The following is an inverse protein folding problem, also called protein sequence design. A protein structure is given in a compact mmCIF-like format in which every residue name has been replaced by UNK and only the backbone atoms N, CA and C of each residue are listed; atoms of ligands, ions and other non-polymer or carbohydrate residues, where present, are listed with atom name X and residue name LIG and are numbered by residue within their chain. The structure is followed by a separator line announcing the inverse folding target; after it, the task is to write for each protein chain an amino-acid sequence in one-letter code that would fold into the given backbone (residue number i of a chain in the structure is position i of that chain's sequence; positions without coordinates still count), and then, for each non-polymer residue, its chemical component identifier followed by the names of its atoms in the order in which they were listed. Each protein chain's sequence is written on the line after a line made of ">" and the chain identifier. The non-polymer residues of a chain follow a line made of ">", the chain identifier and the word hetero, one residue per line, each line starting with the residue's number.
data_IF_255835611828
#
_entry.id   IF_255835611828
#
_cell.length_a   1.000
_cell.length_b   1.000
_cell.length_c   1.000
_cell.angle_alpha   90.00
_cell.angle_beta   90.00
_cell.angle_gamma   90.00
#
_symmetry.space_group_name_H-M   'P 1'
#
loop_
_entity.id
_entity.type
_entity.pdbx_description
1 polymer ?
#
# COMPACT_ATOMS: atom_id res chain seq x y z
N UNK A 1 1.05 14.37 17.98
CA UNK A 1 1.08 12.86 17.65
C UNK A 1 1.71 12.09 18.52
N UNK A 2 1.14 11.12 19.30
CA UNK A 2 2.03 10.03 20.30
C UNK A 2 2.55 9.21 19.19
N UNK A 3 3.74 8.89 19.94
CA UNK A 3 5.06 7.60 19.58
C UNK A 3 4.34 6.96 18.71
N UNK A 4 3.11 6.12 18.74
CA UNK A 4 2.07 4.74 18.35
C UNK A 4 1.82 5.89 17.36
N UNK A 5 1.32 6.71 17.17
CA UNK A 5 0.47 7.43 16.28
C UNK A 5 1.81 7.47 14.78
N UNK A 6 2.98 8.01 15.20
CA UNK A 6 3.71 8.16 14.63
C UNK A 6 4.60 6.48 13.57
N UNK A 7 4.26 5.63 14.62
CA UNK A 7 4.42 4.75 14.34
C UNK A 7 3.87 4.10 13.62
N UNK A 8 2.41 4.12 13.30
CA UNK A 8 1.24 3.94 12.41
C UNK A 8 1.55 4.30 11.09
N UNK A 9 1.92 5.88 11.17
CA UNK A 9 1.81 6.77 10.16
C UNK A 9 3.07 5.51 9.37
N UNK A 10 4.64 5.71 9.98
CA UNK A 10 5.35 4.83 8.88
C UNK A 10 5.12 3.63 8.30
N UNK A 11 4.26 2.51 9.21
CA UNK A 11 4.04 1.58 8.54
C UNK A 11 3.14 1.32 7.16
N UNK A 12 1.99 2.63 7.17
CA UNK A 12 1.40 3.03 6.20
C UNK A 12 2.22 3.59 5.26
N UNK A 13 3.44 4.43 5.45
CA UNK A 13 3.95 4.67 4.32
C UNK A 13 5.16 3.88 4.24
N UNK A 14 5.49 2.69 4.68
CA UNK A 14 6.71 1.50 4.03
C UNK A 14 5.58 1.16 3.09
N UNK A 15 4.20 0.49 3.76
CA UNK A 15 3.48 -0.19 2.49
C UNK A 15 3.22 0.58 1.10
N UNK A 16 3.14 1.82 1.59
CA UNK A 16 2.76 2.80 0.41
C UNK A 16 4.01 2.65 -0.75
N UNK A 17 5.36 2.95 -0.23
CA UNK A 17 6.73 2.89 -1.05
C UNK A 17 6.71 1.56 -1.59
N UNK A 18 6.78 0.31 -0.67
CA UNK A 18 6.35 -0.98 -1.55
C UNK A 18 5.33 -1.43 -2.75
N UNK A 19 4.49 -0.55 -2.51
CA UNK A 19 3.25 -0.72 -3.21
C UNK A 19 3.90 -0.03 -4.62
N UNK A 20 4.55 1.38 -4.63
CA UNK A 20 4.96 2.12 -5.66
C UNK A 20 5.77 1.72 -6.28
N UNK A 21 6.82 1.09 -5.69
CA UNK A 21 8.35 0.66 -6.26
C UNK A 21 7.67 -0.44 -7.34
N UNK A 22 6.53 -1.28 -6.76
CA UNK A 22 6.40 -2.78 -7.40
C UNK A 22 5.40 -2.03 -8.57
N UNK A 23 4.56 -1.13 -8.87
CA UNK A 23 4.10 0.04 -9.50
C UNK A 23 5.14 0.24 -10.81
N UNK A 24 6.01 0.85 -10.40
CA UNK A 24 7.42 0.86 -11.52
C UNK A 24 7.81 -0.25 -12.08
N UNK A 25 8.00 -1.50 -11.19
CA UNK A 25 8.70 -2.53 -11.81
C UNK A 25 7.83 -3.02 -12.43
N UNK A 26 6.05 -3.07 -12.37
CA UNK A 26 5.11 -3.49 -13.16
C UNK A 26 5.16 -2.64 -14.47
N UNK A 27 5.26 -1.10 -14.44
CA UNK A 27 5.24 -0.22 -15.92
C UNK A 27 6.40 -0.56 -16.47
N UNK A 28 7.34 -1.35 -16.14
CA UNK A 28 8.43 -1.22 -16.84
C UNK A 28 8.74 -2.38 -17.59
N UNK A 29 8.02 -3.65 -16.57
CA UNK A 29 7.77 -4.92 -17.37
C UNK A 29 6.56 -4.50 -18.99
N UNK A 30 5.85 -4.22 -18.22
CA UNK A 30 4.70 -3.59 -19.84
C UNK A 30 5.51 -2.91 -20.50
N UNK A 31 6.15 -1.98 -21.00
CA UNK A 31 7.03 -1.12 -21.27
C UNK A 31 7.71 -2.26 -22.48
N UNK A 32 8.66 -3.05 -21.81
CA UNK A 32 9.24 -4.27 -22.34
C UNK A 32 8.66 -5.31 -23.40
N UNK A 33 7.49 -5.86 -22.68
CA UNK A 33 6.53 -6.65 -23.66
C UNK A 33 6.12 -5.36 -24.78
N UNK A 34 5.73 -4.25 -24.80
CA UNK A 34 5.08 -3.20 -25.64
C UNK A 34 5.97 -3.40 -27.07
N UNK A 35 7.73 -2.59 -26.29
CA UNK A 35 8.94 -2.83 -27.28
C UNK A 35 9.03 -4.22 -28.14
N UNK A 36 8.83 -5.62 -27.51
CA UNK A 36 9.17 -6.59 -28.28
C UNK A 36 7.83 -6.57 -29.24
N UNK A 37 6.64 -6.48 -29.06
CA UNK A 37 5.72 -6.64 -29.89
C UNK A 37 5.79 -5.83 -30.73
N UNK A 38 6.30 -4.60 -30.87
CA UNK A 38 6.44 -3.55 -31.73
C UNK A 38 7.42 -4.13 -32.82
N UNK A 39 8.47 -4.92 -32.03
CA UNK A 39 9.98 -5.09 -33.10
C UNK A 39 9.35 -6.35 -33.90
N UNK A 40 8.50 -6.88 -33.15
CA UNK A 40 7.74 -8.10 -34.11
C UNK A 40 6.67 -7.78 -35.67
N UNK A 41 6.24 -6.71 -35.40
CA UNK A 41 5.42 -5.89 -36.20
C UNK A 41 6.08 -5.65 -37.19
N UNK A 42 6.59 -4.74 -37.00
CA UNK A 42 7.74 -3.74 -38.05
C UNK A 42 8.54 -4.90 -38.64
N UNK A 43 8.90 -6.39 -38.39
CA UNK A 43 9.34 -6.97 -39.35
C UNK A 43 8.72 -7.54 -40.41
N UNK A 44 7.43 -7.76 -39.92
CA UNK A 44 6.30 -8.37 -40.11
C UNK A 44 5.49 -7.35 -41.23
N UNK A 45 5.54 -6.21 -41.01
CA UNK A 45 5.39 -4.86 -41.52
C UNK A 45 6.04 -4.57 -43.21
N UNK A 46 7.81 -4.64 -42.97
CA UNK A 46 8.74 -4.61 -43.89
C UNK A 46 8.78 -5.52 -44.95
N UNK A 47 7.98 -7.07 -44.64
CA UNK A 47 7.96 -7.76 -45.54
C UNK A 47 6.98 -8.07 -46.18
N UNK A 48 5.44 -7.20 -45.41
CA UNK A 48 4.25 -7.33 -46.06
C UNK A 48 4.32 -6.27 -47.24
N UNK A 49 5.02 -4.84 -46.83
CA UNK A 49 4.72 -3.83 -47.77
C UNK A 49 6.07 -4.43 -49.02
N UNK A 50 7.20 -5.22 -48.79
CA UNK A 50 7.67 -5.49 -49.99
C UNK A 50 6.79 -6.46 -51.03
N UNK A 51 5.78 -7.06 -50.50
CA UNK A 51 4.75 -8.10 -51.29
C UNK A 51 3.76 -7.44 -52.00
N UNK A 52 3.50 -5.93 -50.89
CA UNK A 52 2.35 -5.00 -51.97
C UNK A 52 2.63 -4.53 -52.95
N UNK A 53 3.90 -3.96 -52.78
CA UNK A 53 4.39 -3.24 -53.91
C UNK A 53 4.62 -3.89 -55.15
N UNK A 54 4.76 -5.63 -54.64
CA UNK A 54 4.80 -6.29 -56.21
C UNK A 54 3.34 -6.80 -56.63
N UNK A 55 2.61 -6.44 -56.05
CA UNK A 55 0.77 -6.75 -56.06
C UNK A 55 0.88 -8.13 -55.48
N UNK A 56 1.38 -8.92 -54.74
CA UNK A 56 1.34 -10.40 -54.05
C UNK A 56 0.44 -10.01 -52.73
N UNK A 57 0.05 -9.02 -52.29
CA UNK A 57 -0.82 -8.93 -51.32
C UNK A 57 -1.39 -7.73 -51.46
N UNK A 58 -2.56 -7.39 -50.91
CA UNK A 58 -3.94 -6.19 -50.95
C UNK A 58 -3.53 -5.20 -49.86
N UNK A 59 -3.65 -3.95 -50.33
CA UNK A 59 -2.95 -2.81 -49.77
C UNK A 59 -3.73 -2.88 -48.49
N UNK A 60 -5.33 -3.14 -48.56
CA UNK A 60 -6.02 -3.48 -47.56
C UNK A 60 -5.37 -4.22 -46.08
N UNK A 61 -4.34 -5.34 -46.40
CA UNK A 61 -3.61 -6.15 -45.46
C UNK A 61 -2.41 -5.16 -45.03
N UNK A 62 -2.12 -4.55 -46.03
CA UNK A 62 -0.79 -3.80 -45.21
C UNK A 62 -1.33 -2.55 -44.61
N UNK A 63 -2.85 -1.99 -44.86
CA UNK A 63 -3.05 -0.88 -44.02
C UNK A 63 -3.71 -1.32 -42.72
N UNK A 64 -4.35 -2.71 -42.15
CA UNK A 64 -4.30 -3.49 -41.38
C UNK A 64 -3.00 -3.11 -40.71
N UNK A 65 -2.01 -4.17 -41.20
CA UNK A 65 -0.73 -4.29 -39.87
C UNK A 65 -0.51 -3.01 -39.43
N UNK A 66 -0.53 -1.78 -40.31
CA UNK A 66 -0.07 0.10 -39.90
C UNK A 66 -1.44 0.19 -38.94
N UNK A 67 -2.48 -0.11 -38.97
CA UNK A 67 -3.50 0.24 -37.79
C UNK A 67 -3.58 -0.64 -36.79
N UNK A 68 -2.89 -1.84 -36.71
CA UNK A 68 -2.61 -2.68 -35.50
C UNK A 68 -1.08 -2.06 -34.62
N UNK A 69 -0.07 -1.44 -35.87
CA UNK A 69 0.56 -0.99 -35.52
C UNK A 69 0.54 0.42 -34.37
N UNK A 70 -0.25 0.97 -34.77
CA UNK A 70 -0.61 2.44 -34.22
C UNK A 70 -1.05 2.08 -32.27
N UNK A 71 -1.80 0.88 -32.61
CA UNK A 71 -2.16 0.99 -31.11
C UNK A 71 -1.06 0.05 -30.02
N UNK A 72 -0.27 -0.32 -31.03
CA UNK A 72 1.05 -0.98 -29.95
C UNK A 72 2.34 0.05 -29.91
N UNK A 73 2.17 1.29 -30.45
CA UNK A 73 3.08 2.36 -30.34
C UNK A 73 2.24 3.15 -29.24
N UNK A 74 0.90 3.03 -29.11
CA UNK A 74 0.12 3.96 -27.91
C UNK A 74 0.82 2.98 -26.77
N UNK A 75 0.42 1.59 -26.86
CA UNK A 75 0.66 1.13 -25.39
C UNK A 75 2.29 1.38 -24.82
N UNK A 76 3.01 1.04 -25.67
CA UNK A 76 4.63 1.98 -25.21
C UNK A 76 4.58 3.16 -25.31
N UNK A 77 3.95 4.19 -25.68
CA UNK A 77 3.82 5.66 -24.74
C UNK A 77 3.01 5.70 -23.27
N UNK A 78 1.99 5.08 -23.56
CA UNK A 78 1.31 4.60 -22.35
C UNK A 78 2.41 3.95 -20.83
N UNK A 79 3.19 2.74 -21.17
CA UNK A 79 3.80 2.71 -20.55
C UNK A 79 5.06 2.98 -20.26
N UNK A 80 5.43 4.06 -20.96
CA UNK A 80 6.39 5.12 -20.28
C UNK A 80 5.63 6.26 -19.89
N UNK A 81 5.04 6.32 -20.15
CA UNK A 81 3.83 7.81 -19.08
C UNK A 81 3.64 7.10 -17.54
N UNK A 82 3.59 6.19 -17.35
CA UNK A 82 3.21 5.34 -16.30
C UNK A 82 4.51 4.80 -15.28
N UNK A 83 5.77 4.32 -16.27
CA UNK A 83 6.81 4.84 -15.51
C UNK A 83 7.32 5.72 -15.00
N UNK A 84 6.78 7.23 -15.60
CA UNK A 84 7.35 9.07 -15.35
C UNK A 84 6.36 9.36 -13.68
N UNK A 85 4.69 8.27 -14.24
CA UNK A 85 3.97 8.80 -12.96
C UNK A 85 3.97 8.09 -11.83
N UNK A 86 4.62 6.72 -11.88
CA UNK A 86 5.07 5.65 -10.68
C UNK A 86 6.63 6.42 -9.84
N UNK A 87 7.19 6.82 -10.89
CA UNK A 87 8.79 6.81 -10.29
C UNK A 87 8.25 8.42 -9.62
N UNK A 88 7.67 9.56 -10.21
CA UNK A 88 7.26 10.63 -9.68
C UNK A 88 6.80 10.37 -8.38
N UNK A 89 5.80 9.64 -8.42
CA UNK A 89 4.73 9.00 -6.55
C UNK A 89 5.90 8.51 -6.03
N UNK A 90 6.89 7.72 -6.64
CA UNK A 90 7.87 7.14 -5.82
C UNK A 90 8.91 7.95 -5.01
N UNK A 91 9.01 8.77 -5.89
CA UNK A 91 10.29 9.94 -5.08
C UNK A 91 9.57 10.92 -4.54
N UNK A 92 8.26 11.55 -4.53
CA UNK A 92 7.45 12.08 -3.34
C UNK A 92 7.45 11.13 -2.27
N UNK A 93 6.96 9.81 -1.93
CA UNK A 93 6.83 9.17 -1.07
C UNK A 93 8.55 8.82 0.06
N UNK A 94 9.97 8.89 -1.00
CA UNK A 94 11.06 8.85 -0.43
C UNK A 94 11.88 10.02 0.00
N UNK A 95 11.14 11.21 -0.33
CA UNK A 95 11.34 12.40 -0.14
C UNK A 95 12.48 12.59 -2.05
N UNK A 96 11.87 14.01 -2.65
CA UNK A 96 11.84 14.10 -3.74
C UNK A 96 13.54 14.97 -4.43
N UNK A 97 13.97 15.20 -3.09
CA UNK A 97 14.98 16.38 -2.74
C UNK A 97 16.37 15.29 -3.03
N UNK A 98 16.19 13.90 -2.20
CA UNK A 98 16.57 12.29 -1.97
C UNK A 98 17.52 11.52 -3.37
N UNK A 99 16.04 11.47 -4.07
CA UNK A 99 16.53 10.76 -5.61
C UNK A 99 16.38 11.48 -6.63
N UNK A 100 17.20 11.35 -7.44
CA UNK A 100 17.92 12.03 -8.88
C UNK A 100 16.31 11.57 -9.62
N UNK A 101 15.92 12.82 -10.73
CA UNK A 101 14.88 12.50 -11.38
C UNK A 101 14.56 11.69 -12.32
N UNK A 102 15.28 10.83 -12.78
CA UNK A 102 15.88 10.30 -13.83
C UNK A 102 16.53 8.94 -13.39
N UNK A 103 16.13 8.36 -12.15
CA UNK A 103 16.35 7.14 -11.32
C UNK A 103 15.77 5.93 -12.16
N UNK A 104 16.84 5.22 -12.32
CA UNK A 104 16.32 3.55 -12.74
C UNK A 104 15.77 2.65 -11.47
N UNK A 105 14.74 2.43 -11.68
CA UNK A 105 14.36 1.42 -10.42
C UNK A 105 14.49 0.02 -10.68
N UNK A 106 15.18 -0.55 -10.32
CA UNK A 106 15.55 -2.52 -10.42
C UNK A 106 14.90 -2.43 -9.44
N UNK A 107 14.38 -3.89 -10.01
CA UNK A 107 13.80 -5.06 -8.76
C UNK A 107 13.34 -6.23 -9.48
N UNK A 108 13.26 -7.36 -8.80
CA UNK A 108 12.65 -8.42 -9.34
C UNK A 108 11.44 -8.62 -9.19
N UNK A 109 10.39 -8.66 -10.26
CA UNK A 109 8.70 -8.77 -9.84
C UNK A 109 7.80 -10.28 -9.63
N UNK A 110 9.16 -11.38 -9.87
CA UNK A 110 8.90 -13.18 -9.68
C UNK A 110 7.75 -13.08 -8.85
N UNK A 111 6.79 -14.21 -9.48
CA UNK A 111 6.11 -14.94 -8.27
C UNK A 111 6.67 -15.67 -6.85
N UNK A 112 6.75 -15.07 -5.61
CA UNK A 112 6.44 -15.98 -4.69
C UNK A 112 5.65 -16.26 -3.56
N UNK A 113 5.74 -17.49 -3.24
CA UNK A 113 4.77 -17.95 -2.40
C UNK A 113 4.84 -17.51 -1.18
N UNK A 114 3.44 -16.98 -0.60
CA UNK A 114 3.88 -16.57 1.05
C UNK A 114 2.84 -17.12 1.43
N UNK A 115 3.02 -18.18 2.17
CA UNK A 115 1.97 -18.66 3.24
C UNK A 115 1.34 -18.11 4.45
N UNK A 116 0.28 -17.34 4.85
CA UNK A 116 0.78 -17.05 6.04
C UNK A 116 -1.30 -17.33 6.87
N UNK A 117 -1.02 -17.94 7.99
CA UNK A 117 -2.41 -17.94 8.45
C UNK A 117 -3.07 -16.97 9.46
N UNK A 118 -4.41 -17.35 8.84
CA UNK A 118 -5.13 -16.41 9.64
C UNK A 118 -5.24 -15.68 10.88
N UNK A 119 -4.92 -17.29 12.03
CA UNK A 119 -5.06 -16.93 13.45
C UNK A 119 -3.66 -16.83 13.81
N UNK A 120 -2.44 -16.91 13.00
CA UNK A 120 -1.39 -16.30 13.06
C UNK A 120 -1.19 -14.97 12.95
N UNK A 121 -1.66 -14.13 11.77
CA UNK A 121 -1.93 -12.84 11.30
C UNK A 121 -2.48 -12.30 12.53
N UNK A 122 -3.64 -12.80 12.78
CA UNK A 122 -4.08 -11.69 14.10
C UNK A 122 -3.93 -11.56 14.83
N UNK A 123 -2.94 -13.10 15.94
CA UNK A 123 -2.46 -12.90 17.15
C UNK A 123 -1.36 -11.81 16.61
N UNK A 124 -0.68 -12.01 15.64
CA UNK A 124 0.85 -11.06 15.66
C UNK A 124 0.19 -9.47 15.52
N UNK A 125 -0.97 -9.25 14.60
CA UNK A 125 -1.70 -8.13 14.79
C UNK A 125 -1.88 -7.40 15.82
N UNK A 126 -2.66 -8.21 16.70
CA UNK A 126 -3.05 -7.64 17.91
C UNK A 126 -2.36 -7.61 18.82
N UNK A 127 -0.70 -7.61 18.56
CA UNK A 127 0.24 -8.00 19.47
C UNK A 127 1.20 -6.42 19.48
N UNK A 128 1.36 -6.73 17.99
CA UNK A 128 2.54 -5.27 17.35
C UNK A 128 1.86 -4.37 16.97
N UNK A 129 0.30 -4.21 16.86
CA UNK A 129 -0.19 -2.89 15.68
C UNK A 129 0.35 -1.68 16.76
N UNK A 130 0.63 -0.77 16.13
CA UNK A 130 0.28 0.94 17.23
C UNK A 130 -0.32 0.96 16.90
N UNK A 131 -1.16 0.89 16.68
CA UNK A 131 -2.77 2.03 16.31
C UNK A 131 -3.80 1.36 17.76
N UNK A 132 -3.62 0.07 17.76
CA UNK A 132 -4.33 -0.87 19.16
C UNK A 132 -2.96 -0.53 20.04
N UNK A 133 -2.01 0.01 20.30
CA UNK A 133 -1.04 0.40 21.36
C UNK A 133 -1.14 1.59 22.02
N UNK A 134 -1.50 2.45 20.61
CA UNK A 134 -2.31 3.95 20.73
C UNK A 134 -3.81 4.29 22.04
N UNK A 135 -4.44 2.95 21.23
CA UNK A 135 -5.79 3.08 21.70
C UNK A 135 -5.95 2.54 23.27
N UNK A 136 -5.16 1.69 23.51
CA UNK A 136 -4.83 0.75 25.00
C UNK A 136 -4.22 1.85 26.06
N UNK A 137 -3.09 2.64 25.22
CA UNK A 137 -2.68 3.97 26.02
C UNK A 137 -3.35 5.22 26.37
N UNK A 138 -4.25 5.63 25.40
CA UNK A 138 -5.44 6.73 25.05
C UNK A 138 -6.81 5.96 26.16
N UNK A 139 -7.08 4.33 26.79
CA UNK A 139 -7.84 4.23 27.71
C UNK A 139 -6.83 4.36 29.08
N UNK A 140 -5.53 4.14 29.52
CA UNK A 140 -5.10 4.13 30.78
C UNK A 140 -4.77 4.90 31.21
N UNK A 141 -4.82 6.46 29.72
CA UNK A 141 -4.67 7.12 30.52
C UNK A 141 -5.73 8.08 30.75
N UNK A 142 -7.30 8.15 30.52
CA UNK A 142 -8.56 8.17 30.70
C UNK A 142 -8.79 7.49 31.96
N UNK A 143 -8.23 6.22 32.58
CA UNK A 143 -8.41 6.00 33.83
C UNK A 143 -7.53 6.62 35.21
N UNK A 144 -6.46 6.89 34.62
CA UNK A 144 -5.75 8.03 35.01
C UNK A 144 -6.43 9.32 35.76
N UNK A 145 -7.06 10.17 34.53
CA UNK A 145 -7.81 11.38 34.60
C UNK A 145 -8.68 11.06 35.95
N UNK A 146 -9.12 9.79 35.50
CA UNK A 146 -11.17 9.43 36.98
C UNK A 146 -9.86 9.18 38.20
N UNK A 147 -8.72 8.67 38.30
CA UNK A 147 -8.08 8.93 39.39
C UNK A 147 -7.74 9.94 39.81
N UNK A 148 -7.03 11.12 38.83
CA UNK A 148 -6.80 12.72 39.27
C UNK A 148 -8.41 13.15 39.71
N UNK A 149 -9.22 12.79 39.06
CA UNK A 149 -10.52 13.55 39.10
C UNK A 149 -11.07 13.29 40.60
N UNK A 150 -10.59 11.79 41.44
CA UNK A 150 -11.50 11.65 42.30
C UNK A 150 -10.18 12.01 43.22
N UNK A 151 -9.07 12.17 43.16
CA UNK A 151 -7.89 13.15 44.15
C UNK A 151 -8.11 14.44 44.45
N UNK A 152 -8.91 15.39 43.47
CA UNK A 152 -8.98 16.46 43.45
C UNK A 152 -10.24 16.77 44.02
N UNK A 153 -10.89 15.46 44.30
CA UNK A 153 -12.11 15.65 45.05
C UNK A 153 -11.96 15.39 46.57
N UNK A 154 -10.72 15.68 46.65
CA UNK A 154 -9.74 15.41 48.41
C UNK A 154 -9.92 16.63 48.90
N UNK A 155 -9.09 16.96 50.18
CA UNK A 155 -8.80 18.24 50.69
C UNK A 155 -7.46 17.92 50.64
N UNK A 156 -6.71 19.36 50.14
CA UNK A 156 -5.35 19.51 50.19
C UNK A 156 -4.75 20.22 50.86
N UNK A 157 -4.09 19.95 51.75
CA UNK A 157 -3.58 20.52 52.59
C UNK A 157 -2.14 21.23 51.92
N UNK A 158 -2.09 22.57 52.10
CA UNK A 158 -0.79 23.04 51.95
C UNK A 158 -0.25 24.41 52.52
N UNK A 159 1.15 23.54 53.42
CA UNK A 159 1.93 24.85 54.30
C UNK A 159 2.56 25.50 53.27
N UNK A 160 2.15 26.93 54.00
CA UNK A 160 2.86 28.27 53.81
C UNK A 160 3.93 28.23 54.80
N UNK A 161 4.82 29.11 54.12
CA UNK A 161 5.78 29.92 54.72
C UNK A 161 6.25 31.07 54.28
N UNK A 162 6.07 32.26 55.33
CA UNK A 162 6.46 33.51 54.77
C UNK A 162 7.51 34.25 55.68
N UNK A 163 8.50 35.16 54.90
CA UNK A 163 9.17 35.73 55.55
C UNK A 163 9.02 37.52 55.21
N UNK A 164 8.64 38.40 55.63
CA UNK A 164 8.90 39.31 55.82
C UNK A 164 9.45 40.21 56.73
N UNK A 165 10.48 41.26 55.93
CA UNK A 165 11.00 42.84 56.40
C UNK A 165 10.11 44.04 56.38
N UNK A 166 9.94 44.72 57.67
CA UNK A 166 9.76 46.00 57.01
C UNK A 166 10.41 47.15 57.31
N UNK A 167 10.11 48.48 56.64
CA UNK A 167 11.28 49.50 56.69
C UNK A 167 11.53 49.95 58.30
N UNK A 168 11.15 49.36 59.15
CA UNK A 168 11.43 49.47 60.51
C UNK A 168 12.58 48.60 61.28
N UNK A 169 13.04 47.68 60.04
CA UNK A 169 14.14 46.49 60.35
C UNK A 169 13.80 45.87 61.37
N UNK A 170 12.41 45.11 60.95
CA UNK A 170 11.86 43.77 62.41
C UNK A 170 11.96 43.10 61.16
N UNK A 171 11.80 41.36 61.83
CA UNK A 171 11.93 40.11 60.64
C UNK A 171 10.57 39.40 61.31
N UNK A 172 10.23 39.13 60.87
CA UNK A 172 8.48 37.97 60.60
C UNK A 172 8.92 37.17 60.26
N UNK A 173 9.03 35.91 60.89
CA UNK A 173 8.08 34.52 60.14
C UNK A 173 7.09 33.90 60.23
N UNK A 174 6.36 33.35 59.50
CA UNK A 174 4.99 33.06 59.42
C UNK A 174 4.84 31.71 59.30
N UNK A 175 4.06 30.51 59.58
CA UNK A 175 3.97 29.56 59.18
C UNK A 175 2.18 29.13 59.61
N UNK A 176 1.89 28.58 58.12
CA UNK A 176 0.51 28.73 57.53
C UNK A 176 -0.04 26.97 57.29
N UNK A 177 -1.01 26.83 57.38
CA UNK A 177 -1.75 25.30 56.68
C UNK A 177 -2.80 26.35 55.91
N UNK A 178 -3.03 25.97 54.33
CA UNK A 178 -4.09 26.47 54.00
C UNK A 178 -4.89 24.86 53.67
N UNK A 179 -6.25 25.14 53.60
CA UNK A 179 -7.46 23.80 53.71
C UNK A 179 -8.13 24.38 52.72
N UNK A 180 -8.73 23.94 51.67
CA UNK A 180 -9.89 24.85 51.29
C UNK A 180 -11.12 22.93 51.64
N UNK A 181 -11.86 23.92 52.04
CA UNK A 181 -13.18 23.13 52.29
C UNK A 181 -14.30 23.22 51.46
N UNK A 182 -13.78 21.87 50.53
CA UNK A 182 -14.74 21.43 49.54
C UNK A 182 -16.18 21.16 50.21
N UNK A 183 -17.29 21.66 50.36
CA UNK A 183 -18.28 21.38 50.95
C UNK A 183 -19.85 20.64 49.92
N UNK A 184 -19.78 21.70 48.90
CA UNK A 184 -20.59 21.59 47.95
C UNK A 184 -20.41 21.13 46.74
N UNK A 185 -18.53 21.38 46.41
CA UNK A 185 -18.29 21.14 45.31
C UNK A 185 -17.05 20.06 45.72
N UNK A 186 -17.42 18.68 45.15
CA UNK A 186 -17.32 17.44 45.39
C UNK A 186 -16.42 16.90 44.08
N UNK A 187 -16.17 18.23 43.27
CA UNK A 187 -15.88 17.58 41.54
C UNK A 187 -16.35 16.42 41.36
N UNK A 188 -18.05 16.13 41.78
CA UNK A 188 -18.70 15.05 40.77
C UNK A 188 -19.47 15.17 39.36
N UNK A 189 -19.31 16.00 39.06
CA UNK A 189 -19.26 15.92 37.63
C UNK A 189 -18.23 15.55 36.97
N UNK A 190 -17.13 16.17 37.15
CA UNK A 190 -16.19 15.79 36.31
C UNK A 190 -15.30 14.44 36.55
N UNK A 191 -15.82 13.62 37.72
CA UNK A 191 -15.81 12.48 38.07
C UNK A 191 -16.47 11.63 36.70
N UNK A 192 -18.07 11.81 37.02
CA UNK A 192 -18.93 11.54 36.23
C UNK A 192 -18.70 11.91 34.83
N UNK A 193 -18.11 12.78 34.03
CA UNK A 193 -17.26 13.01 32.44
C UNK A 193 -16.04 12.27 32.50
N UNK A 194 -15.31 12.10 33.24
CA UNK A 194 -14.18 10.86 33.10
C UNK A 194 -14.50 9.55 33.37
N UNK A 195 -15.36 9.38 33.86
CA UNK A 195 -16.07 8.14 34.06
C UNK A 195 -16.28 7.30 32.72
N UNK A 196 -17.40 8.24 31.82
CA UNK A 196 -17.66 8.15 30.88
C UNK A 196 -17.28 8.70 29.38
N UNK A 197 -15.77 9.31 29.61
CA UNK A 197 -14.47 9.02 28.71
C UNK A 197 -13.89 8.09 28.47
N UNK A 198 -13.59 7.16 30.10
CA UNK A 198 -13.17 5.85 30.16
C UNK A 198 -14.06 4.26 28.81
N UNK A 199 -15.53 5.06 29.42
CA UNK A 199 -16.36 3.83 28.25
C UNK A 199 -15.97 4.06 27.00
N UNK A 200 -16.35 5.31 26.71
CA UNK A 200 -15.95 6.09 25.10
C UNK A 200 -14.83 5.66 24.68
N UNK A 201 -13.36 5.56 25.58
CA UNK A 201 -12.01 5.03 24.87
C UNK A 201 -12.08 3.78 25.15
N UNK A 202 -12.79 3.21 25.84
CA UNK A 202 -12.76 1.39 25.76
C UNK A 202 -13.40 1.31 24.78
N UNK A 203 -14.58 1.67 24.14
CA UNK A 203 -15.97 1.25 22.98
C UNK A 203 -14.39 1.32 21.75
N UNK A 204 -14.17 2.71 21.54
CA UNK A 204 -13.33 2.88 20.76
C UNK A 204 -12.29 2.00 20.27
N UNK A 205 -11.53 1.80 21.80
CA UNK A 205 -10.42 0.24 21.26
C UNK A 205 -10.61 -0.76 21.26
N UNK A 206 -12.31 -1.60 21.14
CA UNK A 206 -12.73 -2.69 21.19
C UNK A 206 -13.12 -2.27 19.41
N UNK A 207 -13.52 -0.98 18.95
CA UNK A 207 -13.99 -1.26 17.62
C UNK A 207 -12.56 -1.21 16.98
N UNK A 208 -11.45 -0.59 17.32
CA UNK A 208 -10.05 -0.64 16.88
C UNK A 208 -9.63 -2.49 16.67
N UNK A 209 -9.84 -3.48 17.56
CA UNK A 209 -9.69 -4.18 17.74
C UNK A 209 -10.77 -5.15 16.12
N UNK A 210 -11.91 -5.12 16.50
CA UNK A 210 -12.84 -5.49 15.74
C UNK A 210 -12.25 -4.76 13.94
N UNK A 211 -11.85 -3.60 13.78
CA UNK A 211 -10.96 -3.06 12.37
C UNK A 211 -9.82 -3.89 11.90
N UNK A 212 -9.03 -4.19 13.09
CA UNK A 212 -7.87 -5.03 12.79
C UNK A 212 -8.37 -6.24 12.08
N UNK A 213 -9.50 -7.17 12.81
CA UNK A 213 -9.41 -8.64 12.52
C UNK A 213 -10.27 -7.81 11.22
N UNK A 214 -10.88 -7.31 11.12
CA UNK A 214 -11.89 -7.07 9.65
C UNK A 214 -10.69 -6.86 8.62
N UNK A 215 -9.88 -5.94 8.50
CA UNK A 215 -8.51 -5.74 7.64
C UNK A 215 -7.93 -6.74 7.44
N UNK A 216 -7.24 -7.72 8.15
CA UNK A 216 -6.79 -8.95 8.08
C UNK A 216 -7.26 -10.15 7.57
N UNK A 217 -8.58 -10.60 7.80
CA UNK A 217 -9.37 -11.50 6.80
C UNK A 217 -9.79 -10.63 5.16
N UNK A 218 -9.88 -9.20 4.98
CA UNK A 218 -10.48 -8.86 3.91
C UNK A 218 -9.01 -8.98 2.52
N UNK A 219 -8.01 -9.17 3.81
CA UNK A 219 -6.09 -8.84 3.09
C UNK A 219 -5.80 -10.26 2.70
N UNK A 220 -5.81 -10.78 3.87
CA UNK A 220 -6.15 -12.65 3.43
C UNK A 220 -6.25 -13.55 2.20
N UNK A 221 -7.92 -12.92 2.24
CA UNK A 221 -9.02 -13.51 1.18
C UNK A 221 -8.29 -12.99 -0.24
N UNK A 222 -7.62 -11.50 -0.16
CA UNK A 222 -7.27 -11.02 -1.39
C UNK A 222 -5.97 -11.55 -1.98
N UNK A 223 -4.97 -11.93 -0.76
CA UNK A 223 -3.76 -12.49 -1.42
C UNK A 223 -4.22 -14.19 -1.75
N UNK A 224 -4.81 -14.62 -1.35
CA UNK A 224 -5.39 -16.20 -1.43
C UNK A 224 -5.92 -16.11 -3.06
N UNK A 225 -6.81 -15.18 -2.84
CA UNK A 225 -7.56 -15.45 -4.64
C UNK A 225 -6.75 -14.62 -5.40
N UNK A 226 -5.54 -13.60 -5.36
CA UNK A 226 -4.55 -13.14 -6.40
C UNK A 226 -3.07 -14.20 -6.59
N UNK A 227 -3.26 -15.01 -5.51
CA UNK A 227 -2.31 -16.03 -5.66
C UNK A 227 -2.43 -17.34 -6.67
N UNK A 228 -4.12 -17.35 -6.65
CA UNK A 228 -4.34 -18.33 -7.35
C UNK A 228 -4.56 -17.78 -8.88
N UNK A 229 -4.70 -16.21 -8.94
CA UNK A 229 -4.82 -15.99 -10.07
C UNK A 229 -3.67 -15.96 -11.03
N UNK A 230 -2.38 -15.45 -10.14
CA UNK A 230 -0.72 -15.75 -10.83
C UNK A 230 -0.65 -16.84 -11.03
N UNK A 231 -0.72 -17.97 -10.40
CA UNK A 231 -0.75 -19.17 -10.44
C UNK A 231 -1.31 -19.29 -11.74
N UNK A 232 -2.31 -19.39 -12.00
CA UNK A 232 -2.72 -19.96 -13.24
C UNK A 232 -2.44 -19.10 -14.39
N UNK A 233 -2.06 -17.98 -14.35
CA UNK A 233 -1.95 -17.50 -15.73
C UNK A 233 -0.13 -17.78 -16.07
N UNK A 234 0.48 -17.77 -14.69
CA UNK A 234 2.28 -18.32 -14.72
C UNK A 234 2.15 -19.48 -15.57
N UNK A 235 1.35 -20.64 -14.60
CA UNK A 235 1.80 -21.77 -14.91
C UNK A 235 0.85 -22.71 -16.18
N UNK A 236 -0.46 -22.09 -16.27
CA UNK A 236 -1.30 -22.51 -17.65
C UNK A 236 -1.03 -21.45 -18.62
N UNK A 237 -1.86 -20.38 -18.28
CA UNK A 237 -2.10 -19.29 -19.86
C UNK A 237 -1.47 -18.97 -20.61
N UNK A 238 -0.11 -18.30 -20.00
CA UNK A 238 1.02 -17.67 -20.31
C UNK A 238 1.89 -18.57 -21.57
N UNK A 239 1.65 -19.80 -20.50
CA UNK A 239 2.86 -20.53 -21.36
C UNK A 239 2.04 -21.08 -22.93
N UNK A 240 0.87 -21.39 -22.92
CA UNK A 240 -0.51 -21.21 -23.98
C UNK A 240 -0.65 -20.60 -25.29
N UNK A 241 -0.89 -19.30 -24.23
CA UNK A 241 -0.50 -17.90 -25.27
C UNK A 241 0.92 -17.49 -25.97
N UNK A 242 1.69 -18.02 -25.12
CA UNK A 242 3.12 -17.88 -26.05
C UNK A 242 3.14 -18.95 -26.75
N UNK A 243 3.38 -20.32 -26.85
CA UNK A 243 3.29 -21.49 -27.71
C UNK A 243 1.99 -20.95 -28.96
N UNK A 244 0.97 -20.65 -28.37
CA UNK A 244 0.01 -20.29 -29.81
C UNK A 244 0.57 -18.98 -30.57
N UNK A 245 1.23 -17.95 -29.81
CA UNK A 245 2.08 -17.31 -30.45
C UNK A 245 3.39 -17.55 -31.88
N UNK A 246 3.86 -18.45 -30.98
CA UNK A 246 5.11 -18.75 -31.72
C UNK A 246 4.88 -19.17 -32.97
N UNK A 247 4.01 -20.20 -32.56
CA UNK A 247 3.16 -21.59 -33.80
C UNK A 247 2.40 -20.58 -34.54
N UNK A 248 1.84 -19.75 -34.69
CA UNK A 248 1.25 -19.37 -35.61
C UNK A 248 1.93 -17.89 -36.32
N UNK A 249 3.43 -17.24 -35.67
CA UNK A 249 4.26 -16.52 -36.20
C UNK A 249 4.93 -17.31 -37.17
N UNK A 250 5.44 -18.89 -36.88
CA UNK A 250 5.95 -19.19 -37.29
C UNK A 250 5.63 -19.54 -39.11
N UNK A 251 3.89 -20.18 -38.67
CA UNK A 251 3.34 -20.49 -39.88
C UNK A 251 2.97 -19.24 -40.89
N UNK A 252 2.67 -18.34 -40.19
CA UNK A 252 2.56 -17.17 -40.95
C UNK A 252 3.95 -16.86 -41.63
N UNK A 253 4.76 -16.84 -41.46
CA UNK A 253 5.95 -16.15 -42.27
C UNK A 253 6.14 -17.49 -43.58
N UNK A 254 5.81 -18.50 -43.09
CA UNK A 254 5.94 -19.47 -44.65
C UNK A 254 4.48 -19.57 -45.05
N UNK A 255 3.57 -18.47 -45.10
CA UNK A 255 2.20 -18.75 -45.88
C UNK A 255 1.12 -19.34 -44.99
N UNK A 256 1.29 -20.19 -44.06
CA UNK A 256 0.63 -21.54 -43.87
C UNK A 256 -0.91 -20.89 -43.17
N UNK A 257 -0.79 -19.83 -42.83
CA UNK A 257 -2.19 -19.12 -41.81
C UNK A 257 -2.19 -17.58 -42.31
N UNK A 258 -3.60 -16.89 -42.18
CA UNK A 258 -4.11 -15.54 -42.46
C UNK A 258 -3.43 -14.46 -41.61
N UNK A 259 -2.61 -13.24 -42.56
CA UNK A 259 -2.40 -12.30 -41.22
C UNK A 259 -3.46 -11.80 -40.10
N UNK A 260 -4.48 -11.83 -40.59
CA UNK A 260 -5.69 -12.03 -38.98
C UNK A 260 -5.48 -13.04 -38.03
N UNK A 261 -5.36 -14.26 -37.78
CA UNK A 261 -4.97 -15.00 -37.25
C UNK A 261 -3.45 -14.96 -36.97
N UNK A 262 -2.60 -14.39 -37.05
CA UNK A 262 -1.11 -13.70 -36.86
C UNK A 262 -1.32 -12.66 -35.71
N UNK A 263 -2.02 -11.69 -36.26
CA UNK A 263 -2.78 -10.48 -35.90
C UNK A 263 -3.19 -10.81 -33.54
N UNK A 264 -4.55 -12.03 -34.23
CA UNK A 264 -5.31 -12.63 -33.38
C UNK A 264 -4.62 -13.15 -32.43
N UNK A 265 -3.19 -14.16 -32.46
CA UNK A 265 -2.14 -14.46 -31.91
C UNK A 265 -1.57 -13.74 -30.77
N UNK A 266 -0.74 -12.48 -31.87
CA UNK A 266 -0.45 -11.61 -30.88
C UNK A 266 -0.98 -10.42 -30.02
N UNK A 267 -2.30 -10.49 -30.20
CA UNK A 267 -3.30 -9.78 -29.36
C UNK A 267 -3.23 -10.89 -28.17
N UNK A 268 -3.83 -12.43 -28.16
CA UNK A 268 -4.00 -12.68 -27.52
C UNK A 268 -2.53 -13.16 -26.13
N UNK A 269 -1.58 -13.27 -26.79
CA UNK A 269 -0.22 -13.48 -26.12
C UNK A 269 -0.40 -12.28 -25.17
N UNK A 270 -0.49 -10.66 -25.96
CA UNK A 270 -0.25 -9.72 -25.51
C UNK A 270 -1.00 -9.43 -24.00
N UNK A 271 -2.73 -9.96 -24.27
CA UNK A 271 -3.49 -9.70 -23.03
C UNK A 271 -3.26 -10.11 -21.96
N UNK A 272 -2.80 -11.86 -22.34
CA UNK A 272 -2.57 -12.94 -21.37
C UNK A 272 -1.46 -12.11 -20.52
N UNK A 273 -0.53 -11.85 -21.50
CA UNK A 273 0.81 -11.05 -20.59
C UNK A 273 0.58 -9.99 -19.88
N UNK A 274 -0.40 -9.28 -20.01
CA UNK A 274 -0.61 -7.66 -19.21
C UNK A 274 -1.21 -8.26 -18.19
N UNK A 275 -2.24 -9.44 -18.23
CA UNK A 275 -3.38 -9.36 -17.24
C UNK A 275 -2.27 -10.52 -16.04
N UNK A 276 -1.23 -11.20 -16.89
CA UNK A 276 0.01 -11.85 -15.73
C UNK A 276 0.57 -10.51 -14.88
N UNK A 277 1.19 -9.87 -15.59
CA UNK A 277 1.91 -8.43 -15.09
C UNK A 277 0.59 -7.56 -13.67
N UNK A 278 -0.41 -7.67 -14.06
CA UNK A 278 -1.26 -6.48 -13.29
C UNK A 278 -1.60 -7.76 -11.76
N UNK A 279 -1.75 -8.68 -12.60
CA UNK A 279 -2.29 -10.04 -11.39
C UNK A 279 -1.22 -9.97 -10.33
N UNK A 280 0.39 -10.16 -10.79
CA UNK A 280 1.47 -10.19 -10.13
C UNK A 280 1.57 -9.10 -9.36
N UNK A 281 1.72 -7.52 -9.92
CA UNK A 281 1.56 -6.43 -9.15
C UNK A 281 0.30 -6.47 -8.13
N UNK A 282 -0.90 -6.66 -8.02
CA UNK A 282 -1.63 -6.68 -7.51
C UNK A 282 -1.47 -7.89 -5.78
N UNK A 283 -1.09 -8.99 -6.71
CA UNK A 283 -0.18 -9.86 -5.17
C UNK A 283 0.58 -9.42 -4.49
N UNK A 284 1.73 -8.32 -5.05
CA UNK A 284 2.47 -7.82 -4.39
C UNK A 284 1.76 -6.80 -3.50
N UNK A 285 0.91 -5.87 -3.94
CA UNK A 285 0.29 -4.81 -3.38
C UNK A 285 -0.50 -5.65 -2.14
N UNK A 286 -1.40 -6.74 -2.27
CA UNK A 286 -2.37 -7.56 -1.03
C UNK A 286 -0.90 -7.82 -0.16
N UNK A 287 0.08 -8.56 -0.48
CA UNK A 287 1.14 -9.21 0.53
C UNK A 287 1.55 -7.57 1.49
N UNK A 288 2.16 -6.77 0.36
CA UNK A 288 2.36 -5.49 1.83
C UNK A 288 1.53 -5.08 2.57
N UNK A 289 0.12 -4.95 1.98
CA UNK A 289 -0.97 -4.82 2.69
C UNK A 289 -1.06 -5.48 4.20
N UNK A 290 -0.35 -7.09 3.68
CA UNK A 290 -0.84 -7.71 4.75
C UNK A 290 0.23 -7.69 6.07
N UNK A 291 1.36 -7.61 5.17
CA UNK A 291 2.50 -6.93 6.22
C UNK A 291 2.51 -5.70 6.85
N UNK A 292 1.48 -4.80 6.18
CA UNK A 292 0.83 -3.40 7.05
C UNK A 292 -0.07 -4.06 8.24
N UNK A 293 -1.29 -4.76 8.03
CA UNK A 293 -2.42 -5.16 8.54
C UNK A 293 -1.20 -6.51 10.14
N UNK A 294 -0.59 -6.89 9.70
CA UNK A 294 0.13 -7.40 10.44
C UNK A 294 1.59 -6.85 11.38
N UNK A 295 1.57 -5.64 11.06
CA UNK A 295 2.75 -4.83 11.34
C UNK A 295 3.99 -5.78 11.87
N UNK A 296 4.35 -5.82 10.66
CA UNK A 296 5.84 -6.71 10.32
C UNK A 296 6.29 -7.83 9.14
N UNK A 297 7.12 -8.26 8.78
CA UNK A 297 7.45 -8.74 7.49
C UNK A 297 6.44 -10.01 7.72
N UNK A 298 5.97 -10.44 6.25
CA UNK A 298 5.57 -12.30 6.12
C UNK A 298 6.23 -13.21 5.85
N UNK A 299 7.43 -12.38 5.23
CA UNK A 299 8.29 -13.18 4.45
C UNK A 299 9.19 -13.50 5.62
N UNK A 300 9.62 -15.09 6.06
CA UNK A 300 10.37 -15.91 6.56
C UNK A 300 12.18 -15.28 6.32
#
# INVERSE_FOLDING_TARGET
>A
MTRFEVDDIRRQVFAQVKKTFTDVLVARATLVLAEQTLKTLDDVERIQRFRAERGDISELELTRIQLQRFTFERDAADARQAIAATTIALRALVGAASVAPDVEVLGDLGFRDVGVSRDEAVQRALSARPDLQAADAARDKAKADVALARANAKWDITPQLEYKRTDTNDNTFGFGLSLPLRIFDRNQGEIARTQAEVERVTAQRDATVAQIVSEIETVLAAVTTLRQRVESLRNVYLPKAEQARNTVEFAYRRGGVSLLDFLDAQRTYRETSLEHLRALGNYWSALYQLEAAVAGPVEK
#
